data_IF_252742589304
#
_entry.id   IF_252742589304
#
_cell.length_a   1.000
_cell.length_b   1.000
_cell.length_c   1.000
_cell.angle_alpha   90.00
_cell.angle_beta   90.00
_cell.angle_gamma   90.00
#
_symmetry.space_group_name_H-M   'P 1'
#
loop_
_entity.id
_entity.type
_entity.pdbx_description
1 polymer ?
#
# COMPACT_ATOMS: atom_id res chain seq x y z
N UNK A 1 16.70 15.68 7.65
CA UNK A 1 15.83 16.87 6.75
C UNK A 1 14.34 16.20 6.55
N UNK A 2 13.77 17.34 6.96
CA UNK A 2 12.36 16.82 6.57
C UNK A 2 11.62 17.05 5.37
N UNK A 3 11.40 16.26 4.40
CA UNK A 3 10.91 16.34 3.31
C UNK A 3 9.80 17.27 2.75
N UNK A 4 8.47 16.72 3.95
CA UNK A 4 7.23 17.63 4.01
C UNK A 4 6.79 16.94 5.33
N UNK A 5 5.81 17.88 6.01
CA UNK A 5 5.34 17.78 7.20
C UNK A 5 3.95 18.32 7.48
N UNK A 6 3.47 18.95 6.35
CA UNK A 6 2.27 19.73 6.15
C UNK A 6 1.93 19.64 4.79
N UNK A 7 -0.03 19.89 4.79
CA UNK A 7 -0.36 20.69 3.49
C UNK A 7 -1.79 21.54 3.60
N UNK A 8 -1.64 22.08 2.81
CA UNK A 8 -2.50 23.96 2.92
C UNK A 8 -1.93 24.15 4.18
N UNK A 9 -0.59 24.19 5.15
CA UNK A 9 -0.34 24.54 6.59
C UNK A 9 -1.47 23.37 7.73
N UNK A 10 -1.67 22.64 7.23
CA UNK A 10 -2.30 21.62 8.18
C UNK A 10 -0.99 20.60 8.37
N UNK A 11 -0.97 19.90 9.40
CA UNK A 11 -0.14 18.67 9.42
C UNK A 11 -1.12 17.39 8.92
N UNK A 12 0.05 16.15 8.36
CA UNK A 12 -0.62 15.10 7.54
C UNK A 12 -0.76 14.27 8.85
N UNK A 13 -1.80 13.95 8.67
CA UNK A 13 -2.46 12.92 9.96
C UNK A 13 -1.75 11.90 10.36
N UNK A 14 -1.06 10.96 9.45
CA UNK A 14 0.11 9.91 10.06
C UNK A 14 0.49 9.27 8.88
N UNK A 15 1.60 9.76 8.11
CA UNK A 15 2.04 9.56 6.54
C UNK A 15 2.25 7.53 7.07
N UNK A 16 2.06 6.96 5.79
CA UNK A 16 2.17 5.46 5.95
C UNK A 16 2.87 4.26 5.20
N UNK A 17 2.40 4.68 4.18
CA UNK A 17 3.23 3.61 2.34
C UNK A 17 3.75 4.90 1.30
N UNK A 18 4.99 4.59 0.97
CA UNK A 18 5.20 5.56 -0.21
C UNK A 18 6.02 4.74 -1.59
N UNK A 19 5.42 5.30 -2.90
CA UNK A 19 6.33 4.87 -4.23
C UNK A 19 6.62 6.01 -4.80
N UNK A 20 8.24 5.80 -5.51
CA UNK A 20 8.49 6.71 -6.04
C UNK A 20 8.66 6.53 -7.56
N UNK A 21 8.27 7.46 -8.42
CA UNK A 21 8.33 7.53 -9.81
C UNK A 21 9.82 7.60 -10.60
N UNK A 22 9.58 7.79 -11.60
CA UNK A 22 11.12 7.99 -12.47
C UNK A 22 11.52 9.53 -12.64
N UNK A 23 10.31 10.32 -12.43
CA UNK A 23 10.61 11.87 -12.32
C UNK A 23 11.33 12.16 -10.66
N UNK A 24 11.37 11.37 -9.99
CA UNK A 24 11.76 11.80 -8.43
C UNK A 24 10.37 12.24 -7.62
N UNK A 25 9.09 11.70 -8.00
CA UNK A 25 8.02 12.13 -7.35
C UNK A 25 7.99 11.34 -6.51
N UNK A 26 7.25 11.81 -5.18
CA UNK A 26 6.97 10.70 -4.06
C UNK A 26 5.52 10.66 -3.40
N UNK A 27 5.00 9.98 -4.05
CA UNK A 27 3.51 9.23 -3.69
C UNK A 27 3.16 8.88 -2.51
N UNK A 28 2.43 9.44 -1.66
CA UNK A 28 2.45 8.45 -0.10
C UNK A 28 1.02 8.93 0.31
N UNK A 29 0.82 7.62 1.17
CA UNK A 29 -0.51 7.74 1.90
C UNK A 29 -0.40 8.49 3.78
N UNK A 30 -1.73 8.83 3.60
CA UNK A 30 -2.19 9.61 5.10
C UNK A 30 -3.30 9.11 5.38
N UNK A 31 -3.29 7.98 6.06
CA UNK A 31 -4.45 7.12 6.77
C UNK A 31 -4.98 7.16 8.21
N UNK A 32 -3.74 8.19 8.95
CA UNK A 32 -4.30 7.94 10.42
C UNK A 32 -4.30 6.51 11.10
N UNK A 33 -3.02 5.56 11.67
CA UNK A 33 -3.66 4.63 12.19
C UNK A 33 -2.49 4.62 13.44
N UNK A 34 -2.06 5.79 14.13
CA UNK A 34 -1.15 6.26 15.30
C UNK A 34 -1.44 7.82 15.55
N UNK A 35 -1.64 8.04 17.01
CA UNK A 35 -1.67 9.71 17.33
C UNK A 35 -3.02 9.60 17.74
N UNK A 36 -3.28 9.94 19.05
CA UNK A 36 -4.40 10.70 19.86
C UNK A 36 -5.23 11.92 19.32
N UNK A 37 -4.06 12.90 18.81
CA UNK A 37 -4.39 14.36 18.53
C UNK A 37 -5.64 14.41 17.42
N UNK A 38 -6.25 15.13 17.34
CA UNK A 38 -7.55 15.26 16.39
C UNK A 38 -6.90 15.57 15.30
N UNK A 39 -7.04 15.09 13.98
CA UNK A 39 -6.51 15.60 12.28
C UNK A 39 -6.66 17.08 12.02
N UNK A 40 -6.38 17.35 11.46
CA UNK A 40 -6.02 18.81 11.13
C UNK A 40 -6.41 18.46 9.71
N UNK A 41 -6.20 17.44 8.60
CA UNK A 41 -7.19 17.14 7.67
C UNK A 41 -8.34 16.68 7.70
N UNK A 42 -9.43 17.31 6.76
CA UNK A 42 -10.41 16.62 6.71
C UNK A 42 -10.77 14.99 6.39
N UNK A 43 -10.09 15.06 5.14
CA UNK A 43 -9.89 13.65 4.75
C UNK A 43 -8.36 12.71 5.05
N UNK A 44 -8.75 11.49 5.04
CA UNK A 44 -7.40 10.72 4.62
C UNK A 44 -7.52 10.89 3.13
N UNK A 45 -5.83 10.33 2.91
CA UNK A 45 -5.91 11.43 1.24
C UNK A 45 -4.65 10.38 0.93
N UNK A 46 -4.22 10.03 -0.68
CA UNK A 46 -2.79 10.21 -1.22
C UNK A 46 -2.18 11.47 -1.77
N UNK A 47 -1.13 11.89 -1.13
CA UNK A 47 -0.42 12.72 -1.52
C UNK A 47 0.61 12.56 -3.03
N UNK A 48 1.31 13.67 -3.39
CA UNK A 48 2.16 13.59 -4.13
C UNK A 48 3.84 14.74 -3.83
N UNK A 49 4.82 14.51 -3.77
CA UNK A 49 5.69 15.98 -3.02
C UNK A 49 6.54 15.60 -4.84
N UNK A 50 6.55 17.04 -5.33
CA UNK A 50 7.20 17.31 -6.24
C UNK A 50 8.74 17.18 -5.84
N UNK A 51 10.13 17.02 -6.66
CA UNK A 51 11.09 17.16 -6.44
C UNK A 51 11.72 18.92 -6.07
N UNK A 52 10.90 19.67 -6.01
CA UNK A 52 10.43 20.99 -5.30
C UNK A 52 10.42 21.14 -4.15
N UNK A 53 9.68 20.21 -3.49
CA UNK A 53 9.14 20.24 -2.10
C UNK A 53 7.27 20.62 -2.24
N UNK A 54 7.33 21.14 -3.41
CA UNK A 54 5.46 21.29 -3.13
C UNK A 54 5.00 20.02 -3.50
N UNK A 55 3.92 20.02 -2.30
CA UNK A 55 2.78 18.26 -2.06
C UNK A 55 1.23 19.11 -3.48
N UNK A 56 0.69 18.01 -3.69
CA UNK A 56 -0.07 18.11 -4.45
C UNK A 56 -1.39 16.53 -3.89
N UNK A 57 -2.19 16.68 -3.40
CA UNK A 57 -3.21 15.86 -2.80
C UNK A 57 -3.73 15.11 -4.82
N UNK A 58 -3.26 13.85 -4.33
CA UNK A 58 -3.48 12.90 -5.57
C UNK A 58 -5.28 12.40 -6.02
N UNK A 59 -5.17 11.89 -4.57
CA UNK A 59 -6.97 11.89 -4.40
C UNK A 59 -7.43 11.42 -2.82
N UNK A 60 -8.61 11.79 -2.53
CA UNK A 60 -9.47 11.14 -1.16
C UNK A 60 -10.02 10.48 -1.36
N UNK A 61 -10.72 9.78 -2.76
CA UNK A 61 -11.27 8.74 -3.26
C UNK A 61 -10.68 6.86 -2.28
N UNK A 62 -10.62 6.84 -1.09
CA UNK A 62 -10.10 5.80 -0.76
C UNK A 62 -10.41 6.32 0.86
N UNK A 63 -11.13 5.36 1.54
CA UNK A 63 -11.18 5.70 3.20
C UNK A 63 -10.31 5.72 3.81
N UNK A 64 -9.41 4.29 3.90
CA UNK A 64 -8.41 4.74 4.39
C UNK A 64 -7.06 4.05 3.81
N UNK A 65 -6.31 5.00 3.14
CA UNK A 65 -5.22 4.58 1.92
C UNK A 65 -4.12 3.95 2.95
N UNK A 66 -3.55 2.58 2.19
CA UNK A 66 -2.51 1.95 3.16
C UNK A 66 -1.33 2.06 2.31
N UNK A 67 -0.91 1.10 1.42
CA UNK A 67 -0.10 0.27 0.41
C UNK A 67 0.05 0.53 -0.75
N UNK A 68 0.68 1.20 -1.37
CA UNK A 68 1.10 2.25 -2.61
C UNK A 68 1.90 1.69 -3.57
N UNK A 69 1.46 1.65 -5.00
CA UNK A 69 2.58 1.25 -5.71
C UNK A 69 1.95 1.87 -7.30
N UNK A 70 2.88 1.78 -8.31
CA UNK A 70 2.76 2.31 -9.70
C UNK A 70 3.18 1.22 -10.81
N UNK A 71 1.55 1.50 -11.77
CA UNK A 71 2.06 0.10 -12.84
C UNK A 71 3.63 0.70 -13.62
N UNK A 72 4.09 -0.04 -14.22
CA UNK A 72 5.47 -0.23 -14.84
C UNK A 72 5.55 1.28 -15.53
N UNK A 73 4.37 1.54 -16.81
CA UNK A 73 4.00 2.47 -17.53
C UNK A 73 3.83 3.76 -16.93
N UNK A 74 3.56 3.95 -15.19
CA UNK A 74 3.50 4.98 -14.35
C UNK A 74 2.12 5.52 -15.27
N UNK A 75 1.12 4.84 -15.45
CA UNK A 75 -0.07 5.19 -15.70
C UNK A 75 -1.35 4.70 -15.11
N UNK A 76 -0.85 3.75 -14.09
CA UNK A 76 -2.09 3.34 -13.23
C UNK A 76 -1.07 3.32 -11.51
N UNK A 77 -1.92 4.36 -10.76
CA UNK A 77 -1.66 4.19 -9.30
C UNK A 77 -2.63 2.76 -8.65
N UNK A 78 -1.60 2.13 -8.12
CA UNK A 78 -2.88 1.08 -7.15
C UNK A 78 -2.73 1.61 -5.41
N UNK A 79 -4.03 1.70 -4.78
CA UNK A 79 -3.92 1.64 -3.61
C UNK A 79 -4.80 0.76 -2.96
N UNK A 80 -3.98 0.35 -1.73
CA UNK A 80 -5.02 -0.53 -0.58
C UNK A 80 -5.81 0.44 0.26
N UNK A 81 -7.08 0.35 0.50
CA UNK A 81 -8.11 0.46 1.36
C UNK A 81 -7.52 -0.24 2.34
N UNK A 82 -7.44 -0.18 3.76
CA UNK A 82 -7.85 -0.67 4.77
C UNK A 82 -8.23 0.28 5.91
N UNK A 83 -9.75 0.30 5.89
CA UNK A 83 -10.09 0.50 6.74
C UNK A 83 -10.79 -0.03 7.83
N UNK A 84 -9.94 -0.30 9.03
CA UNK A 84 -9.72 -0.94 10.17
C UNK A 84 -10.77 0.02 11.02
N UNK A 85 -11.73 1.05 10.83
CA UNK A 85 -13.09 1.11 11.24
C UNK A 85 -12.62 2.72 12.47
N UNK A 86 -11.79 3.07 12.75
CA UNK A 86 -11.10 4.34 13.72
C UNK A 86 -9.81 4.42 13.30
N UNK A 87 -9.47 6.17 14.05
CA UNK A 87 -8.74 6.63 13.98
C UNK A 87 -7.84 6.47 15.11
N UNK A 88 -8.03 5.47 16.19
CA UNK A 88 -7.43 5.10 17.13
C UNK A 88 -7.11 3.85 17.10
N UNK A 89 -6.28 3.57 18.15
CA UNK A 89 -6.16 2.02 18.66
C UNK A 89 -6.30 2.30 20.28
N UNK A 90 -7.42 1.81 20.68
CA UNK A 90 -7.99 1.69 22.27
C UNK A 90 -7.77 -0.15 21.77
N UNK A 91 -7.10 -0.05 22.47
CA UNK A 91 -7.19 -1.98 23.24
C UNK A 91 -8.23 -2.08 24.38
N UNK A 92 -8.99 -0.98 24.93
CA UNK A 92 -9.98 -1.57 25.98
C UNK A 92 -11.32 -1.19 24.98
N UNK A 93 -11.56 -0.68 24.57
CA UNK A 93 -12.57 -0.07 23.66
C UNK A 93 -13.21 -0.90 22.83
N UNK A 94 -14.36 -1.21 22.59
CA UNK A 94 -15.08 -2.19 21.42
C UNK A 94 -14.34 -2.15 20.27
N UNK A 95 -14.26 -3.31 19.55
CA UNK A 95 -13.54 -3.63 18.15
C UNK A 95 -14.53 -2.77 17.04
N UNK A 96 -13.89 -1.89 16.38
CA UNK A 96 -13.63 -1.02 15.44
C UNK A 96 -15.00 -1.55 14.73
N UNK A 97 -15.65 -1.32 14.02
CA UNK A 97 -16.17 -2.17 12.51
C UNK A 97 -15.45 -1.32 11.53
N UNK A 98 -15.22 -2.37 10.77
CA UNK A 98 -14.32 -2.11 9.42
C UNK A 98 -15.29 -1.60 8.48
N UNK A 99 -14.58 -0.66 7.31
CA UNK A 99 -14.97 0.04 6.31
C UNK A 99 -14.56 -1.20 4.76
N UNK A 100 -14.27 0.04 4.47
CA UNK A 100 -13.68 -0.56 2.73
C UNK A 100 -12.41 -1.64 3.28
N UNK A 101 -11.88 -2.72 2.38
CA UNK A 101 -11.19 -4.16 2.32
C UNK A 101 -10.95 -3.85 0.91
N UNK A 102 -10.13 -3.45 0.26
CA UNK A 102 -9.90 -3.08 -1.18
C UNK A 102 -8.90 -2.79 -1.73
N UNK A 103 -8.22 -3.22 -3.40
CA UNK A 103 -7.42 -2.92 -3.78
C UNK A 103 -7.68 -2.15 -4.66
N UNK A 104 -7.54 -0.66 -4.98
CA UNK A 104 -7.64 0.25 -6.02
C UNK A 104 -6.63 0.20 -7.21
N UNK A 105 -7.64 0.35 -8.33
CA UNK A 105 -6.59 1.55 -9.57
C UNK A 105 -7.30 2.59 -9.84
N UNK A 106 -6.21 3.57 -9.85
CA UNK A 106 -6.51 4.96 -10.27
C UNK A 106 -5.75 5.10 -11.81
N UNK A 107 -6.28 5.12 -12.77
CA UNK A 107 -5.82 5.91 -13.86
C UNK A 107 -5.14 7.33 -13.71
N UNK A 108 -3.80 7.41 -14.29
CA UNK A 108 -3.05 8.92 -14.16
C UNK A 108 -2.59 9.11 -15.96
N UNK A 109 -3.25 10.99 -15.36
CA UNK A 109 -2.50 11.29 -17.25
C UNK A 109 -0.80 11.16 -17.31
N UNK A 110 -0.38 11.83 -18.10
CA UNK A 110 0.91 11.93 -18.28
C UNK A 110 1.70 13.01 -17.09
N UNK A 111 0.98 13.69 -16.59
CA UNK A 111 1.41 14.43 -15.01
C UNK A 111 1.51 13.82 -13.97
N UNK A 112 0.87 12.56 -13.93
CA UNK A 112 0.91 11.58 -12.80
C UNK A 112 -0.63 12.01 -12.51
N UNK A 113 -1.37 12.72 -12.51
CA UNK A 113 -2.83 13.11 -11.59
C UNK A 113 -3.92 11.84 -12.20
N UNK A 114 -4.82 11.89 -11.28
CA UNK A 114 -5.79 10.85 -11.36
C UNK A 114 -6.49 11.56 -12.48
N UNK A 115 -7.06 10.61 -13.59
CA UNK A 115 -7.36 11.14 -14.70
C UNK A 115 -8.68 10.45 -15.29
N UNK A 116 -9.28 9.80 -14.07
CA UNK A 116 -10.80 9.38 -14.31
C UNK A 116 -11.10 8.43 -13.17
N UNK A 117 -12.21 7.09 -13.54
CA UNK A 117 -12.69 6.99 -11.64
C UNK A 117 -12.06 5.65 -11.88
N UNK A 118 -11.25 5.59 -10.48
CA UNK A 118 -10.81 4.30 -10.06
C UNK A 118 -11.45 3.32 -10.08
N UNK A 119 -10.92 2.03 -10.67
CA UNK A 119 -11.49 0.74 -10.33
C UNK A 119 -11.34 -0.32 -9.45
N UNK A 120 -12.34 -1.18 -9.10
CA UNK A 120 -11.87 -2.08 -7.62
C UNK A 120 -11.28 -3.12 -8.54
N UNK A 121 -9.74 -3.36 -8.25
CA UNK A 121 -9.48 -5.16 -9.08
C UNK A 121 -9.46 -5.80 -7.59
N UNK A 122 -9.77 -5.56 -6.23
CA UNK A 122 -9.93 -6.48 -4.88
C UNK A 122 -10.80 -6.29 -4.38
N UNK A 123 -11.59 -7.29 -3.82
CA UNK A 123 -12.45 -6.59 -2.81
C UNK A 123 -12.75 -8.11 -2.11
N UNK A 124 -12.25 -7.81 -0.30
CA UNK A 124 -11.86 -8.82 0.87
C UNK A 124 -13.07 -8.98 1.70
N UNK A 125 -14.18 -8.07 1.50
CA UNK A 125 -15.08 -8.55 1.66
C UNK A 125 -15.20 -7.75 3.80
N UNK A 126 -15.10 -8.80 4.15
CA UNK A 126 -14.80 -8.82 5.31
C UNK A 126 -14.45 -9.03 6.12
N UNK A 127 -12.81 -9.54 5.35
CA UNK A 127 -11.50 -10.04 6.24
C UNK A 127 -10.75 -9.20 5.80
N UNK A 128 -9.53 -9.23 6.73
CA UNK A 128 -8.80 -8.39 6.83
C UNK A 128 -8.05 -8.14 5.20
N UNK A 129 -7.73 -6.95 4.71
CA UNK A 129 -7.20 -6.46 3.37
C UNK A 129 -5.97 -6.25 3.07
N UNK A 130 -5.65 -5.75 1.88
CA UNK A 130 -4.32 -5.35 1.94
C UNK A 130 -3.44 -4.73 3.17
N UNK A 131 -2.01 -4.61 3.31
CA UNK A 131 -1.66 -3.78 3.86
C UNK A 131 -0.40 -3.12 2.97
N UNK A 132 1.07 -3.46 2.77
CA UNK A 132 1.64 -3.09 1.79
C UNK A 132 1.56 -3.99 0.82
N UNK A 133 2.45 -3.17 -0.74
CA UNK A 133 2.45 -4.13 -2.00
C UNK A 133 3.40 -3.53 -2.61
N UNK A 134 3.99 -4.27 -3.77
CA UNK A 134 4.90 -3.58 -5.06
C UNK A 134 4.45 -4.59 -6.30
N UNK A 135 4.95 -4.26 -7.00
CA UNK A 135 5.04 -4.68 -8.85
C UNK A 135 6.33 -4.87 -9.25
N UNK A 136 6.07 -5.92 -10.04
CA UNK A 136 7.28 -7.00 -10.77
C UNK A 136 7.33 -5.49 -12.09
N UNK A 137 8.28 -6.20 -12.68
CA UNK A 137 8.66 -6.11 -14.91
C UNK A 137 7.83 -6.35 -15.11
N UNK A 138 6.95 -6.83 -15.17
CA UNK A 138 6.07 -7.03 -15.92
C UNK A 138 4.03 -7.24 -15.67
N UNK A 139 4.44 -6.27 -14.35
CA UNK A 139 2.86 -5.52 -13.80
C UNK A 139 2.14 -6.09 -13.17
N UNK A 140 2.28 -7.62 -12.57
CA UNK A 140 1.96 -7.97 -11.90
C UNK A 140 2.00 -7.62 -10.24
N UNK A 141 0.91 -7.30 -9.68
CA UNK A 141 0.84 -6.34 -8.56
C UNK A 141 0.63 -7.44 -7.18
N UNK A 142 1.90 -7.32 -6.04
CA UNK A 142 2.08 -8.41 -5.21
C UNK A 142 1.44 -7.87 -4.23
N UNK A 143 0.51 -8.26 -3.10
CA UNK A 143 -0.43 -7.94 -2.28
C UNK A 143 -0.52 -8.45 -0.92
N UNK A 144 -0.03 -8.20 0.33
CA UNK A 144 -0.04 -8.68 1.51
C UNK A 144 -1.18 -8.95 1.94
N UNK A 145 -1.94 -10.19 2.18
CA UNK A 145 -2.93 -10.33 2.16
C UNK A 145 -2.89 -10.79 4.05
N UNK A 146 -3.74 -9.89 5.16
CA UNK A 146 -4.00 -9.96 6.21
C UNK A 146 -4.94 -10.93 6.84
N UNK A 147 -5.01 -12.03 5.95
CA UNK A 147 -6.36 -12.75 6.51
C UNK A 147 -5.79 -14.07 7.03
N UNK A 148 -6.90 -14.15 8.23
CA UNK A 148 -6.85 -15.22 9.25
C UNK A 148 -6.79 -16.67 8.63
N UNK A 149 -7.48 -16.70 7.05
CA UNK A 149 -8.11 -17.73 6.36
C UNK A 149 -6.95 -18.46 5.44
N UNK A 150 -6.52 -17.40 5.09
CA UNK A 150 -5.22 -17.22 3.88
C UNK A 150 -4.03 -16.22 3.86
N UNK A 151 -3.54 -16.89 4.77
CA UNK A 151 -2.05 -15.26 4.89
C UNK A 151 -1.32 -15.59 3.95
N UNK A 152 -0.63 -14.12 3.38
CA UNK A 152 0.42 -14.81 2.17
C UNK A 152 -0.05 -13.31 1.21
N UNK A 153 1.22 -13.52 0.22
CA UNK A 153 1.57 -12.43 -0.72
C UNK A 153 0.12 -12.91 -1.78
N UNK A 154 -0.58 -12.35 -2.29
CA UNK A 154 -1.66 -12.50 -3.82
C UNK A 154 -0.88 -11.43 -4.34
N UNK A 155 -0.41 -12.64 -5.88
CA UNK A 155 -0.11 -11.56 -6.84
C UNK A 155 -1.41 -11.94 -7.69
N UNK A 156 -1.68 -10.71 -8.48
CA UNK A 156 -2.43 -10.48 -9.04
C UNK A 156 -2.10 -9.47 -10.23
N UNK A 157 -2.65 -9.96 -11.88
CA UNK A 157 -2.65 -9.40 -13.14
C UNK A 157 -3.39 -7.89 -12.92
N UNK A 158 -2.65 -6.92 -13.69
CA UNK A 158 -3.69 -5.42 -13.63
C UNK A 158 -5.13 -5.44 -13.64
N UNK A 159 -5.53 -6.68 -13.73
CA UNK A 159 -6.84 -6.67 -14.00
C UNK A 159 -7.43 -6.59 -12.74
N UNK A 160 -6.76 -7.55 -11.59
CA UNK A 160 -7.17 -7.77 -10.57
C UNK A 160 -7.58 -9.31 -10.71
N UNK A 161 -6.71 -10.03 -11.49
CA UNK A 161 -7.20 -11.75 -11.58
C UNK A 161 -5.79 -12.23 -10.79
N UNK A 162 -6.01 -13.40 -9.92
CA UNK A 162 -5.25 -13.63 -8.90
C UNK A 162 -4.86 -14.95 -10.25
N UNK A 163 -3.17 -14.20 -9.84
CA UNK A 163 -2.41 -14.64 -11.17
C UNK A 163 -1.60 -16.14 -10.12
N UNK A 164 -1.22 -15.90 -8.82
CA UNK A 164 -0.29 -16.88 -8.33
C UNK A 164 -0.69 -16.53 -6.41
N UNK A 165 -0.24 -17.21 -5.74
CA UNK A 165 -0.04 -17.06 -4.15
C UNK A 165 1.00 -18.04 -3.28
N UNK A 166 1.77 -16.45 -2.63
CA UNK A 166 2.81 -17.15 -1.65
C UNK A 166 2.25 -17.23 -0.62
N UNK A 167 2.16 -18.30 0.36
CA UNK A 167 1.65 -18.62 1.50
C UNK A 167 2.92 -17.76 2.80
N UNK A 168 2.35 -16.64 3.60
CA UNK A 168 3.50 -17.09 4.73
C UNK A 168 3.21 -17.37 5.94
N UNK A 169 2.01 -18.23 6.74
CA UNK A 169 1.42 -18.80 7.23
C UNK A 169 0.52 -19.93 7.15
N UNK A 170 0.01 -20.64 8.06
CA UNK A 170 -1.16 -21.83 8.09
C UNK A 170 -2.26 -20.76 8.59
N UNK A 171 -3.52 -21.34 7.94
CA UNK A 171 -4.75 -20.88 8.31
C UNK A 171 -4.88 -20.73 10.13
N UNK A 172 -5.46 -19.72 10.48
CA UNK A 172 -5.94 -19.36 11.90
C UNK A 172 -6.82 -20.42 12.37
N UNK A 173 -6.90 -21.31 13.24
CA UNK A 173 -8.08 -21.96 13.43
C UNK A 173 -8.44 -22.19 15.03
N UNK A 174 -7.47 -21.65 15.61
CA UNK A 174 -7.28 -21.46 17.33
C UNK A 174 -7.63 -20.24 17.96
N UNK A 175 -7.88 -20.13 19.06
CA UNK A 175 -8.02 -19.20 20.34
C UNK A 175 -6.72 -18.12 20.69
N UNK A 176 -5.67 -18.73 20.11
CA UNK A 176 -4.34 -18.23 19.90
C UNK A 176 -4.10 -16.84 19.35
N UNK A 177 -2.74 -16.42 19.71
CA UNK A 177 -2.53 -15.12 18.52
C UNK A 177 -2.35 -15.44 17.09
N UNK A 178 -2.89 -15.08 16.10
CA UNK A 178 -2.58 -15.19 14.20
C UNK A 178 -1.31 -15.30 14.62
N UNK A 179 -0.74 -16.44 13.22
CA UNK A 179 0.89 -15.97 12.67
C UNK A 179 0.72 -15.81 11.38
N UNK A 180 1.70 -15.80 10.91
CA UNK A 180 2.04 -15.75 9.57
C UNK A 180 1.60 -14.50 8.80
N UNK A 181 1.12 -13.13 9.60
CA UNK A 181 0.28 -12.09 8.58
C UNK A 181 1.57 -11.21 7.80
N UNK A 182 1.39 -11.03 6.78
CA UNK A 182 2.09 -10.35 6.37
C UNK A 182 2.05 -8.81 6.01
N UNK A 183 2.83 -7.62 6.49
CA UNK A 183 2.53 -6.27 6.62
C UNK A 183 2.83 -5.85 5.34
N UNK A 184 4.22 -5.55 4.63
CA UNK A 184 4.49 -4.86 4.04
C UNK A 184 5.75 -6.19 3.00
N UNK A 185 5.64 -5.84 1.20
CA UNK A 185 6.49 -6.63 0.25
C UNK A 185 6.99 -5.79 -0.27
N UNK A 186 8.54 -6.01 -0.84
CA UNK A 186 9.02 -5.47 -1.99
C UNK A 186 10.16 -6.42 -2.32
N UNK A 187 10.35 -6.09 -3.72
CA UNK A 187 11.86 -6.54 -4.48
C UNK A 187 13.03 -5.85 -4.00
N UNK A 188 13.87 -7.15 -4.02
CA UNK A 188 15.70 -6.68 -3.79
C UNK A 188 16.04 -5.54 -4.89
N UNK A 189 17.04 -5.00 -4.93
CA UNK A 189 17.78 -4.31 -5.89
C UNK A 189 19.27 -5.04 -6.34
N UNK A 190 19.80 -4.94 -7.54
CA UNK A 190 20.84 -5.15 -8.26
C UNK A 190 20.74 -6.78 -8.82
N UNK A 191 21.98 -7.69 -7.99
CA UNK A 191 22.08 -8.73 -7.83
C UNK A 191 20.65 -9.52 -7.34
N UNK A 192 19.89 -8.67 -6.30
CA UNK A 192 18.51 -9.17 -5.81
C UNK A 192 17.51 -8.96 -6.37
N UNK A 193 17.34 -8.34 -7.52
CA UNK A 193 16.00 -7.60 -8.25
C UNK A 193 15.03 -9.04 -8.37
N UNK A 194 15.31 -9.70 -8.44
CA UNK A 194 14.64 -11.36 -8.17
C UNK A 194 14.30 -11.71 -6.87
N UNK A 195 14.14 -11.30 -5.49
CA UNK A 195 14.40 -11.58 -4.30
C UNK A 195 13.27 -10.53 -3.74
N UNK A 196 12.30 -11.46 -3.44
CA UNK A 196 11.41 -10.46 -2.38
C UNK A 196 11.49 -11.18 -1.26
N UNK A 197 11.21 -9.60 -0.54
CA UNK A 197 11.09 -9.28 0.81
C UNK A 197 10.05 -9.13 1.67
N UNK A 198 9.58 -9.62 2.66
CA UNK A 198 7.82 -9.76 3.37
C UNK A 198 8.50 -9.74 4.71
N UNK A 199 7.70 -8.63 5.33
CA UNK A 199 7.83 -8.68 6.72
C UNK A 199 6.60 -9.41 6.86
N UNK A 200 6.44 -9.92 7.62
CA UNK A 200 5.98 -10.97 8.49
C UNK A 200 6.27 -11.34 10.24
N UNK A 201 4.97 -10.56 10.92
CA UNK A 201 4.70 -10.92 12.20
C UNK A 201 6.15 -10.02 12.80
N UNK A 202 6.70 -10.77 13.36
CA UNK A 202 8.25 -10.58 13.78
C UNK A 202 9.48 -11.05 13.15
N UNK A 203 9.27 -11.56 11.77
CA UNK A 203 9.95 -12.15 10.75
C UNK A 203 10.48 -11.43 9.50
N UNK A 204 11.55 -11.41 9.12
CA UNK A 204 11.70 -11.17 7.75
C UNK A 204 11.81 -12.17 6.59
N UNK A 205 11.20 -12.59 5.99
CA UNK A 205 11.29 -13.63 4.71
C UNK A 205 12.04 -13.15 3.49
N UNK A 206 12.54 -14.08 2.80
CA UNK A 206 13.66 -14.05 1.71
C UNK A 206 13.46 -14.56 0.75
N UNK A 207 12.75 -14.58 -0.33
CA UNK A 207 12.00 -15.23 -0.88
C UNK A 207 12.38 -15.25 -3.09
N UNK A 208 13.26 -16.40 -3.04
CA UNK A 208 13.86 -16.18 -4.50
C UNK A 208 12.41 -16.45 -5.96
N UNK A 209 12.57 -15.76 -6.70
CA UNK A 209 11.45 -15.61 -7.79
C UNK A 209 12.22 -15.75 -9.23
N UNK A 210 11.17 -15.97 -10.00
CA UNK A 210 11.63 -15.53 -11.78
C UNK A 210 11.51 -14.40 -12.30
N UNK A 211 11.10 -13.87 -11.88
CA UNK A 211 10.55 -12.59 -12.08
C UNK A 211 11.34 -11.23 -11.43
N UNK A 212 11.80 -10.37 -11.75
CA UNK A 212 12.43 -8.99 -11.59
C UNK A 212 11.25 -8.07 -11.09
N UNK A 213 11.65 -7.67 -9.73
CA UNK A 213 10.73 -6.37 -9.11
C UNK A 213 10.88 -5.05 -10.21
N UNK A 214 9.81 -4.53 -10.20
CA UNK A 214 9.94 -3.43 -11.34
C UNK A 214 11.19 -2.18 -10.40
N UNK A 215 11.60 -1.95 -11.66
CA UNK A 215 13.21 -0.95 -10.95
C UNK A 215 12.79 0.39 -12.09
N UNK A 216 12.36 1.49 -11.09
CA UNK A 216 12.71 2.87 -12.18
C UNK A 216 13.73 3.37 -10.98
N UNK A 217 14.72 3.49 -11.86
CA UNK A 217 15.73 4.59 -10.77
C UNK A 217 15.76 5.44 -11.20
N UNK A 218 15.43 6.48 -10.25
CA UNK A 218 15.69 8.41 -10.45
C UNK A 218 17.49 8.11 -10.08
N UNK A 219 17.81 8.22 -11.44
CA UNK A 219 19.12 9.00 -11.28
C UNK A 219 18.75 10.72 -11.12
N UNK A 220 19.61 11.07 -10.22
CA UNK A 220 19.46 12.36 -10.12
C UNK A 220 20.33 12.75 -11.38
N UNK A 221 19.62 13.83 -12.40
CA UNK A 221 20.70 13.98 -13.25
C UNK A 221 21.59 15.37 -12.37
#
# INVERSE_FOLDING_TARGET
TTIADRFKGKRFNAPNDLVIDQLGRIYFTDPRYLGSEPRELEHRAVYRIEPDGKVIEITHDVEKPNGIALSPDGRTLYVADHNNGTDQIDPAGPAPKPGAMKIYAFPLNGEGLVSGSRRTLVDFGSEAGCDGMTVDEQGHVYLTVRSLKRPGVMVIDPNGKEVAFIPTGNPHTGDGEPVGLPSNVTFGIGPESRTLYVTVDKSLYRIPLKIAGLRKPFEPQ
#
